data_IF_882333457523
#
_entry.id   IF_882333457523
#
_cell.length_a   1.000
_cell.length_b   1.000
_cell.length_c   1.000
_cell.angle_alpha   90.00
_cell.angle_beta   90.00
_cell.angle_gamma   90.00
#
_symmetry.space_group_name_H-M   'P 1'
#
loop_
_entity.id
_entity.type
_entity.pdbx_description
1 polymer ?
#
# COMPACT_ATOMS: atom_id res chain seq x y z
N UNK A 1 34.71 23.74 0.14
CA UNK A 1 34.22 22.74 0.62
C UNK A 1 33.29 21.93 -0.02
N UNK A 2 33.71 20.63 -0.34
CA UNK A 2 33.26 19.58 -0.99
C UNK A 2 31.65 18.90 -0.39
N UNK A 3 30.57 19.12 -1.29
CA UNK A 3 29.46 19.05 -0.43
C UNK A 3 29.29 16.83 -0.31
N UNK A 4 29.34 16.91 0.67
CA UNK A 4 28.96 15.60 1.21
C UNK A 4 27.71 14.76 0.54
N UNK A 5 26.56 15.56 0.35
CA UNK A 5 25.44 15.14 0.23
C UNK A 5 25.25 14.45 -1.34
N UNK A 6 24.36 13.44 -1.86
CA UNK A 6 24.48 13.30 -3.13
C UNK A 6 22.88 14.18 -3.73
N UNK A 7 23.13 14.80 -5.01
CA UNK A 7 22.22 15.14 -5.76
C UNK A 7 20.77 14.79 -5.49
N UNK A 8 21.39 13.31 -6.36
CA UNK A 8 19.24 12.66 -6.45
C UNK A 8 18.48 12.90 -4.99
N UNK A 9 19.29 12.58 -3.36
CA UNK A 9 18.96 12.55 -2.86
C UNK A 9 18.51 13.82 -2.21
N UNK A 10 18.77 14.77 -2.08
CA UNK A 10 18.44 16.39 -1.80
C UNK A 10 17.81 16.88 -3.14
N UNK A 11 17.05 16.17 -3.93
CA UNK A 11 16.29 16.86 -5.02
C UNK A 11 15.19 15.90 -4.32
N UNK A 12 14.90 14.81 -3.94
CA UNK A 12 13.77 14.41 -3.19
C UNK A 12 12.91 14.97 -1.58
N UNK A 13 11.57 15.63 -1.96
CA UNK A 13 11.35 16.31 -0.88
C UNK A 13 11.17 15.33 0.04
N UNK A 14 10.99 15.70 1.91
CA UNK A 14 10.28 14.61 2.97
C UNK A 14 9.08 14.49 2.54
N UNK A 15 8.46 13.16 2.99
CA UNK A 15 7.01 12.47 3.07
C UNK A 15 6.44 13.88 3.37
N UNK A 16 5.26 14.02 3.09
CA UNK A 16 3.87 14.73 3.31
C UNK A 16 3.28 14.29 4.45
N UNK A 17 3.19 13.41 4.30
CA UNK A 17 2.52 12.28 5.42
C UNK A 17 3.23 12.42 6.56
N UNK A 18 4.49 12.25 7.09
CA UNK A 18 5.28 12.71 7.81
C UNK A 18 5.86 13.99 8.50
N UNK A 19 5.39 14.99 8.22
CA UNK A 19 5.18 16.19 8.44
C UNK A 19 3.61 16.46 8.88
N UNK A 20 3.00 16.20 8.56
CA UNK A 20 1.49 16.11 9.25
C UNK A 20 1.91 15.22 10.48
N UNK A 21 2.34 14.32 10.74
CA UNK A 21 1.96 13.77 12.11
C UNK A 21 2.59 13.93 12.87
N UNK A 22 4.07 14.48 12.86
CA UNK A 22 4.77 15.20 13.50
C UNK A 22 3.89 16.59 14.03
N UNK A 23 3.08 17.13 13.71
CA UNK A 23 2.43 18.49 14.02
C UNK A 23 1.35 17.32 15.20
N UNK A 24 0.69 16.43 14.77
CA UNK A 24 -0.55 15.75 15.57
C UNK A 24 0.23 15.25 16.66
N UNK A 25 1.65 14.97 16.97
CA UNK A 25 2.13 14.10 17.94
C UNK A 25 2.30 14.84 18.89
N UNK A 26 2.66 16.26 19.14
CA UNK A 26 2.53 17.87 19.61
C UNK A 26 1.77 18.23 20.31
N UNK A 27 -0.02 17.79 20.13
CA UNK A 27 -1.23 17.61 20.31
C UNK A 27 -2.07 17.36 21.25
N UNK A 28 -2.00 17.32 22.31
CA UNK A 28 -3.05 16.73 23.02
C UNK A 28 -4.77 17.15 22.83
N UNK A 29 -5.53 15.59 22.62
CA UNK A 29 -6.62 15.77 22.63
C UNK A 29 -7.34 15.25 21.00
N UNK A 30 -6.00 15.72 19.92
CA UNK A 30 -5.98 15.49 18.64
C UNK A 30 -6.73 13.73 18.16
N UNK A 31 -7.71 13.53 17.68
CA UNK A 31 -8.35 12.53 17.22
C UNK A 31 -7.49 11.94 15.39
N UNK A 32 -6.64 11.28 15.37
CA UNK A 32 -5.71 11.44 14.38
C UNK A 32 -6.87 10.05 13.31
N UNK A 33 -6.89 10.10 12.37
CA UNK A 33 -7.54 9.25 11.06
C UNK A 33 -6.38 9.78 9.80
N UNK A 34 -5.03 9.48 10.23
CA UNK A 34 -4.34 9.66 9.18
C UNK A 34 -3.46 7.94 8.89
N UNK A 35 -3.35 7.92 10.21
CA UNK A 35 -2.05 6.81 10.15
C UNK A 35 -2.97 5.45 9.39
N UNK A 36 -1.95 4.85 8.90
CA UNK A 36 -2.12 3.99 7.96
C UNK A 36 -1.67 2.56 8.15
N UNK A 37 -2.45 2.11 9.57
CA UNK A 37 -2.02 0.97 9.92
C UNK A 37 -3.32 0.59 10.82
N UNK A 38 -3.36 -1.32 10.31
CA UNK A 38 -4.51 -1.52 12.07
C UNK A 38 -4.12 -1.20 13.24
N UNK A 39 -5.89 -0.91 13.38
CA UNK A 39 -5.70 -0.38 14.99
C UNK A 39 -5.94 -2.03 16.16
N UNK A 40 -5.86 -3.03 15.44
CA UNK A 40 -5.76 -4.09 15.78
C UNK A 40 -4.61 -4.67 16.41
N UNK A 41 -3.83 -5.15 17.15
CA UNK A 41 -3.45 -6.22 17.65
C UNK A 41 -2.57 -7.68 16.75
N UNK A 42 -1.40 -7.72 16.47
CA UNK A 42 -1.34 -9.00 16.28
C UNK A 42 -1.85 -10.16 16.78
N UNK A 43 -2.66 -11.20 16.06
CA UNK A 43 -3.71 -12.23 16.86
C UNK A 43 -2.71 -12.58 17.52
N UNK A 44 -3.13 -13.53 19.04
CA UNK A 44 -2.51 -14.06 19.62
C UNK A 44 -1.57 -15.13 19.42
N UNK A 45 -2.06 -16.00 18.68
CA UNK A 45 -1.05 -17.35 18.17
C UNK A 45 -0.19 -17.11 17.86
N UNK A 46 0.16 -16.00 16.69
CA UNK A 46 0.83 -15.38 15.91
C UNK A 46 2.10 -14.83 16.68
N UNK A 47 1.56 -14.19 17.79
CA UNK A 47 2.59 -13.40 18.95
C UNK A 47 3.41 -14.29 19.50
N UNK A 48 2.79 -15.45 19.44
CA UNK A 48 2.72 -16.92 20.73
C UNK A 48 4.07 -17.37 20.25
N UNK A 49 3.81 -17.72 18.24
CA UNK A 49 5.21 -18.16 17.51
C UNK A 49 6.24 -17.74 17.46
N UNK A 50 6.10 -16.09 17.87
CA UNK A 50 7.18 -15.24 17.54
C UNK A 50 8.06 -15.32 19.02
N UNK A 51 7.67 -15.37 19.94
CA UNK A 51 7.89 -15.45 21.80
C UNK A 51 8.58 -17.09 21.88
N UNK A 52 7.40 -18.49 20.87
CA UNK A 52 8.24 -19.27 21.46
C UNK A 52 9.88 -19.63 20.66
N UNK A 53 9.79 -18.90 19.35
CA UNK A 53 10.74 -18.83 18.43
C UNK A 53 11.78 -18.44 19.30
N UNK A 54 11.91 -16.97 20.05
CA UNK A 54 13.21 -16.63 20.92
C UNK A 54 12.99 -17.41 21.99
N UNK A 55 11.91 -18.36 22.86
CA UNK A 55 12.46 -19.63 23.70
C UNK A 55 13.27 -20.53 23.24
N UNK A 56 13.27 -20.71 22.06
CA UNK A 56 13.84 -21.94 21.41
C UNK A 56 15.19 -21.40 21.11
N UNK A 57 15.55 -19.98 21.18
CA UNK A 57 17.31 -20.03 20.73
C UNK A 57 17.04 -19.45 18.88
N UNK A 58 15.57 -19.26 18.65
CA UNK A 58 16.20 -19.19 16.81
C UNK A 58 16.52 -17.68 16.76
N UNK A 59 17.77 -17.48 16.89
CA UNK A 59 18.57 -15.98 16.68
C UNK A 59 18.74 -15.57 15.47
N UNK A 60 19.14 -16.67 14.99
CA UNK A 60 20.28 -16.69 14.12
C UNK A 60 19.68 -16.22 12.55
N UNK A 61 20.87 -16.22 12.15
CA UNK A 61 20.36 -15.57 10.12
C UNK A 61 20.01 -16.62 9.86
N UNK A 62 18.46 -16.25 8.81
CA UNK A 62 17.91 -17.91 8.10
C UNK A 62 18.74 -17.51 6.46
N UNK A 63 18.41 -18.45 5.62
CA UNK A 63 18.42 -18.06 4.28
C UNK A 63 18.31 -16.76 3.49
N UNK A 64 19.18 -16.42 2.90
CA UNK A 64 18.99 -14.48 2.07
C UNK A 64 17.36 -14.34 1.79
N UNK A 65 16.57 -15.95 0.98
CA UNK A 65 15.61 -15.48 0.55
C UNK A 65 14.74 -15.82 1.74
N UNK A 66 14.78 -16.23 2.75
CA UNK A 66 14.15 -16.66 4.06
C UNK A 66 13.73 -17.97 4.21
N UNK A 67 13.07 -18.34 5.20
CA UNK A 67 12.79 -19.58 6.12
C UNK A 67 12.42 -20.57 4.13
N UNK A 68 12.71 -21.78 4.26
CA UNK A 68 12.14 -22.47 3.32
C UNK A 68 10.74 -22.69 4.09
N UNK A 69 10.42 -23.06 5.11
CA UNK A 69 9.28 -23.40 5.26
C UNK A 69 8.13 -22.19 5.19
N UNK A 70 8.49 -21.09 5.59
CA UNK A 70 7.77 -19.75 4.93
C UNK A 70 6.99 -19.51 3.84
N UNK A 71 8.19 -19.55 2.74
CA UNK A 71 8.51 -19.74 1.52
C UNK A 71 7.28 -20.71 1.05
N UNK A 72 7.41 -21.92 1.46
CA UNK A 72 6.20 -22.91 1.36
C UNK A 72 5.16 -22.89 1.62
N UNK A 73 5.05 -22.07 2.63
CA UNK A 73 3.23 -21.48 3.19
C UNK A 73 2.89 -20.09 2.12
N UNK A 74 3.77 -19.39 1.62
CA UNK A 74 3.56 -18.00 1.04
C UNK A 74 3.01 -18.77 -0.61
N UNK A 75 3.90 -20.04 -1.24
CA UNK A 75 3.25 -20.32 -1.97
C UNK A 75 2.02 -21.30 -2.30
N UNK A 76 1.46 -21.99 -1.09
CA UNK A 76 0.43 -22.80 -0.64
C UNK A 76 -0.98 -21.86 -0.77
N UNK A 77 -0.56 -20.34 0.23
CA UNK A 77 -1.15 -19.21 0.40
C UNK A 77 -1.58 -18.94 -1.26
N UNK A 78 -0.76 -18.04 -1.71
CA UNK A 78 -1.48 -17.79 -2.77
C UNK A 78 -1.93 -18.49 -3.77
N UNK A 79 -1.42 -20.39 -3.85
CA UNK A 79 -2.34 -20.70 -4.77
C UNK A 79 -3.45 -20.89 -4.20
N UNK A 80 -3.93 -20.86 -3.24
CA UNK A 80 -5.02 -21.50 -2.19
C UNK A 80 -5.86 -19.86 -2.74
N UNK A 81 -6.23 -18.72 -2.71
CA UNK A 81 -6.32 -17.37 -2.28
C UNK A 81 -6.69 -16.85 -3.67
N UNK A 82 -5.74 -17.25 -4.20
CA UNK A 82 -5.38 -16.19 -5.86
C UNK A 82 -5.38 -16.60 -6.80
N UNK A 83 -4.83 -18.10 -6.64
CA UNK A 83 -5.01 -19.09 -8.10
C UNK A 83 -3.73 -18.89 -8.82
N UNK A 84 -2.93 -18.23 -8.25
CA UNK A 84 -0.97 -18.00 -8.61
C UNK A 84 -0.12 -18.86 -8.36
N UNK A 85 0.56 -19.88 -9.01
CA UNK A 85 1.50 -20.68 -7.73
C UNK A 85 3.10 -20.39 -8.68
N UNK A 86 4.15 -20.27 -7.45
CA UNK A 86 5.33 -19.90 -7.57
C UNK A 86 5.92 -20.96 -6.99
N UNK A 87 6.66 -21.21 -7.71
CA UNK A 87 7.46 -22.19 -6.72
C UNK A 87 8.94 -21.53 -5.50
N UNK A 88 8.77 -22.41 -4.74
CA UNK A 88 8.43 -21.43 -3.26
C UNK A 88 10.69 -21.23 -3.01
N UNK A 89 11.43 -22.19 -4.11
CA UNK A 89 12.89 -22.04 -4.00
C UNK A 89 13.75 -20.74 -5.12
N UNK A 90 12.67 -20.76 -5.81
CA UNK A 90 13.27 -20.20 -7.32
C UNK A 90 12.14 -18.58 -7.22
N UNK A 91 11.13 -18.51 -6.82
CA UNK A 91 10.76 -17.35 -7.26
C UNK A 91 9.76 -16.72 -6.12
N UNK A 92 10.51 -17.10 -4.79
CA UNK A 92 9.81 -16.53 -3.59
C UNK A 92 10.93 -15.74 -2.77
N UNK A 93 10.86 -14.68 -2.40
CA UNK A 93 11.70 -14.33 -1.58
C UNK A 93 10.93 -13.76 -0.32
N UNK A 94 11.79 -13.39 1.53
CA UNK A 94 11.19 -12.61 1.88
C UNK A 94 11.66 -11.65 2.36
N UNK A 95 11.13 -10.12 2.79
CA UNK A 95 11.82 -8.91 2.56
C UNK A 95 11.26 -8.48 3.86
N UNK A 96 12.28 -7.08 4.27
CA UNK A 96 11.79 -6.12 5.44
C UNK A 96 10.86 -5.07 4.84
N UNK A 97 9.18 -6.42 5.13
CA UNK A 97 8.06 -5.24 4.25
C UNK A 97 8.17 -5.16 3.28
N UNK A 98 6.86 -4.88 2.35
CA UNK A 98 6.81 -4.86 1.14
C UNK A 98 7.12 -3.71 0.74
N UNK A 99 7.72 -2.25 1.80
CA UNK A 99 8.36 -1.44 1.36
C UNK A 99 9.83 -1.96 0.73
N UNK A 100 10.81 -2.81 1.04
CA UNK A 100 12.37 -3.25 0.98
C UNK A 100 11.91 -3.68 -0.56
N UNK A 101 10.44 -4.66 -0.69
CA UNK A 101 10.11 -5.20 -2.11
C UNK A 101 9.87 -4.75 -3.58
N UNK A 102 9.49 -3.29 -2.54
CA UNK A 102 9.32 -2.20 -3.73
C UNK A 102 10.51 -2.14 -4.34
N UNK A 103 11.61 -1.24 -3.59
CA UNK A 103 12.85 -0.36 -3.89
C UNK A 103 13.60 -1.39 -4.79
N UNK A 104 13.96 -2.63 -4.08
CA UNK A 104 15.09 -3.78 -4.38
C UNK A 104 13.97 -4.39 -6.24
N UNK A 105 13.29 -4.37 -6.20
CA UNK A 105 12.18 -4.66 -7.62
C UNK A 105 12.69 -3.68 -8.67
N UNK A 106 12.33 -2.07 -8.40
CA UNK A 106 13.15 -1.11 -8.82
C UNK A 106 14.09 -1.06 -9.63
N UNK A 107 15.40 -1.29 -8.31
CA UNK A 107 17.20 -0.79 -8.38
C UNK A 107 17.02 -2.18 -9.28
N UNK A 108 16.84 -3.39 -9.02
CA UNK A 108 16.70 -4.81 -10.05
C UNK A 108 16.65 -4.85 -11.59
N UNK A 109 15.63 -3.86 -11.99
CA UNK A 109 15.17 -3.48 -12.82
C UNK A 109 15.05 -2.48 -13.88
N UNK A 110 15.88 -1.27 -12.82
CA UNK A 110 15.81 -0.03 -14.35
C UNK A 110 17.43 -0.07 -14.14
N UNK A 111 17.55 0.60 -15.48
CA UNK A 111 18.62 1.23 -16.41
C UNK A 111 18.45 2.91 -15.99
N UNK A 112 19.37 3.69 -15.95
CA UNK A 112 19.45 5.07 -16.17
C UNK A 112 18.48 5.45 -17.47
N UNK A 113 17.14 6.42 -17.00
CA UNK A 113 16.40 6.54 -17.80
C UNK A 113 15.54 5.75 -18.07
N UNK A 114 15.20 4.70 -17.83
CA UNK A 114 14.00 3.75 -18.21
C UNK A 114 12.73 4.61 -17.10
N UNK A 115 11.67 4.56 -18.09
CA UNK A 115 10.34 5.17 -17.27
C UNK A 115 9.70 3.95 -16.62
N UNK A 116 8.87 4.68 -15.59
CA UNK A 116 8.13 3.71 -14.51
C UNK A 116 6.94 4.46 -14.72
N UNK A 117 5.78 3.99 -14.76
CA UNK A 117 4.40 4.23 -15.26
C UNK A 117 3.76 4.27 -13.22
N UNK A 118 3.53 5.16 -12.87
CA UNK A 118 2.47 5.14 -11.45
C UNK A 118 1.63 6.16 -11.32
N UNK A 119 0.42 5.53 -11.24
CA UNK A 119 -0.77 5.33 -10.72
C UNK A 119 -0.80 6.49 -10.23
N UNK A 120 -1.57 7.83 -10.14
CA UNK A 120 -1.56 8.90 -8.73
C UNK A 120 -3.02 9.12 -8.99
N UNK A 121 -3.90 9.14 -7.44
CA UNK A 121 -3.17 9.07 -6.27
C UNK A 121 -3.06 8.01 -5.93
N UNK A 122 -1.23 7.56 -4.84
CA UNK A 122 -1.07 6.55 -4.56
C UNK A 122 0.10 6.24 -3.20
N UNK A 123 0.36 5.20 -2.64
CA UNK A 123 1.56 5.39 -2.07
C UNK A 123 2.73 6.09 -2.10
N UNK A 124 2.99 7.07 -1.80
CA UNK A 124 3.97 8.30 -1.30
C UNK A 124 5.39 7.52 -1.75
N UNK A 125 5.69 6.11 -1.44
CA UNK A 125 7.46 6.03 -1.93
C UNK A 125 7.45 5.38 -3.38
N UNK A 126 6.58 5.06 -4.65
CA UNK A 126 7.11 4.67 -5.48
C UNK A 126 8.31 5.74 -6.71
N UNK A 127 7.43 6.42 -6.61
CA UNK A 127 7.82 8.08 -7.20
C UNK A 127 9.43 7.99 -6.40
N UNK A 128 9.80 7.97 -5.49
CA UNK A 128 11.38 8.41 -4.63
C UNK A 128 11.83 6.99 -5.07
N UNK A 129 11.69 5.90 -4.88
CA UNK A 129 12.20 4.88 -5.10
C UNK A 129 12.46 4.68 -6.32
N UNK A 130 11.83 4.69 -7.45
CA UNK A 130 12.05 5.00 -8.67
C UNK A 130 13.29 5.85 -9.09
N UNK A 131 13.38 7.17 -8.37
CA UNK A 131 14.23 7.94 -8.60
C UNK A 131 15.55 7.39 -8.18
N UNK A 132 15.35 6.63 -6.72
CA UNK A 132 16.78 6.35 -6.18
C UNK A 132 17.24 5.09 -7.02
N UNK A 133 16.65 4.38 -7.97
CA UNK A 133 17.01 3.67 -8.48
C UNK A 133 17.57 3.89 -9.86
N UNK A 134 17.42 5.36 -10.33
CA UNK A 134 17.52 5.67 -11.58
C UNK A 134 17.00 6.07 -12.58
N UNK A 135 14.99 5.48 -12.32
CA UNK A 135 14.63 5.42 -13.58
C UNK A 135 13.95 6.77 -13.09
N UNK A 136 13.26 6.95 -14.23
CA UNK A 136 12.02 8.25 -14.55
C UNK A 136 10.55 8.18 -14.35
N UNK A 137 9.77 8.73 -13.15
CA UNK A 137 8.55 8.24 -12.75
C UNK A 137 7.72 8.63 -13.53
N UNK A 138 6.48 8.68 -13.91
CA UNK A 138 6.15 8.78 -15.11
C UNK A 138 4.16 8.56 -14.65
N UNK A 139 3.82 9.86 -14.23
CA UNK A 139 2.71 9.84 -13.37
C UNK A 139 1.13 9.36 -14.17
N UNK A 140 0.51 8.71 -14.14
CA UNK A 140 -0.94 8.38 -14.44
C UNK A 140 -1.88 8.88 -13.49
N UNK A 141 -2.90 9.71 -13.96
CA UNK A 141 -3.83 10.50 -13.22
C UNK A 141 -5.03 9.68 -13.20
N UNK A 142 -5.30 9.04 -11.57
CA UNK A 142 -6.64 8.06 -11.62
C UNK A 142 -7.94 9.33 -11.23
N UNK A 143 -8.98 9.39 -11.81
CA UNK A 143 -9.66 10.27 -11.84
C UNK A 143 -11.19 9.57 -10.87
N UNK A 144 -11.82 10.23 -10.14
CA UNK A 144 -13.11 9.79 -9.92
C UNK A 144 -14.53 9.64 -10.27
N UNK A 145 -14.14 9.85 -11.75
CA UNK A 145 -15.12 9.87 -12.46
C UNK A 145 -14.99 7.86 -13.18
N UNK A 146 -13.93 7.86 -12.96
CA UNK A 146 -13.46 6.15 -13.45
C UNK A 146 -13.05 5.48 -11.74
N UNK A 147 -14.15 5.93 -11.07
CA UNK A 147 -13.85 5.43 -9.47
C UNK A 147 -12.21 5.07 -8.82
N UNK A 148 -11.40 5.88 -9.21
CA UNK A 148 -10.19 6.01 -9.60
C UNK A 148 -9.56 4.62 -9.43
N UNK A 149 -10.12 3.95 -10.88
CA UNK A 149 -9.30 2.92 -11.55
C UNK A 149 -8.35 3.63 -12.42
N UNK A 150 -7.41 2.61 -12.79
CA UNK A 150 -6.34 2.64 -13.67
C UNK A 150 -7.03 2.00 -15.28
N UNK A 151 -7.29 2.65 -16.19
CA UNK A 151 -7.73 2.16 -17.17
C UNK A 151 -7.10 2.29 -18.43
N UNK A 152 -6.98 1.14 -19.34
CA UNK A 152 -5.91 0.88 -20.59
C UNK A 152 -5.83 1.93 -21.27
N UNK A 153 -6.71 3.21 -21.41
CA UNK A 153 -6.36 4.27 -21.99
C UNK A 153 -5.48 5.10 -21.49
N UNK A 154 -5.26 4.94 -20.32
CA UNK A 154 -4.41 6.36 -19.79
C UNK A 154 -3.60 5.53 -19.88
N UNK A 155 -2.80 4.43 -19.22
CA UNK A 155 -2.18 3.67 -19.68
C UNK A 155 -1.11 4.11 -21.16
N UNK A 156 -2.37 3.76 -22.47
CA UNK A 156 -1.98 4.21 -23.24
C UNK A 156 -1.37 5.38 -23.73
N UNK A 157 -1.86 6.46 -23.39
CA UNK A 157 -1.69 7.55 -23.17
C UNK A 157 -0.14 8.61 -22.57
N UNK A 158 0.30 7.29 -21.71
CA UNK A 158 1.84 7.61 -21.29
C UNK A 158 2.74 7.02 -21.48
N UNK A 159 2.58 6.00 -22.14
CA UNK A 159 3.56 5.01 -22.98
C UNK A 159 4.38 6.16 -23.93
N UNK A 160 5.67 5.86 -23.49
CA UNK A 160 6.72 6.29 -24.23
C UNK A 160 7.94 4.36 -25.08
N UNK A 161 8.42 5.23 -25.95
CA UNK A 161 9.80 3.59 -26.19
C UNK A 161 10.73 3.75 -25.09
N UNK A 162 10.76 4.41 -23.95
CA UNK A 162 11.70 4.01 -22.23
C UNK A 162 10.66 3.09 -21.78
N UNK A 163 8.96 3.52 -21.88
CA UNK A 163 8.55 2.88 -20.63
C UNK A 163 9.04 1.51 -20.40
N UNK A 164 9.64 0.90 -19.59
CA UNK A 164 9.80 -0.13 -18.73
C UNK A 164 8.67 -1.35 -17.90
N UNK A 165 8.09 -0.34 -16.91
CA UNK A 165 7.47 -0.64 -15.99
C UNK A 165 6.25 0.05 -15.48
N UNK A 166 5.17 -0.68 -15.24
CA UNK A 166 4.08 -0.63 -14.84
C UNK A 166 3.46 -0.88 -13.37
N UNK A 167 3.37 -0.28 -12.57
CA UNK A 167 3.58 -0.16 -10.63
C UNK A 167 1.33 -0.45 -11.16
N UNK A 168 0.93 -1.49 -10.08
CA UNK A 168 -0.11 -1.55 -10.24
C UNK A 168 -0.47 -1.69 -8.40
N UNK A 169 -0.60 -0.43 -7.73
CA UNK A 169 -0.66 -0.39 -6.41
C UNK A 169 -2.26 -0.57 -5.99
N UNK A 170 -3.17 -1.55 -6.24
CA UNK A 170 -4.31 -2.11 -6.02
C UNK A 170 -4.37 -3.55 -5.10
N UNK A 171 -5.66 -3.17 -3.69
CA UNK A 171 -6.30 -2.12 -3.52
C UNK A 171 -5.27 -0.88 -3.14
N UNK A 172 -5.92 0.62 -3.60
CA UNK A 172 -5.03 1.46 -3.56
C UNK A 172 -5.43 2.30 -2.40
N UNK A 173 -4.49 2.63 -1.38
CA UNK A 173 -3.81 3.76 -0.68
C UNK A 173 -3.66 5.07 -1.79
N UNK A 174 -4.44 5.96 -1.35
CA UNK A 174 -5.67 6.21 -0.44
C UNK A 174 -6.73 6.09 -0.66
N UNK A 175 -7.35 5.94 -1.89
CA UNK A 175 -8.60 5.87 -2.33
C UNK A 175 -9.58 4.68 -2.18
N UNK A 176 -9.02 3.47 -2.17
CA UNK A 176 -9.94 2.82 -1.70
C UNK A 176 -9.75 2.13 -2.84
N UNK A 177 -9.88 2.24 -4.27
CA UNK A 177 -10.09 1.85 -5.13
C UNK A 177 -9.35 0.30 -5.88
N UNK A 178 -10.16 -0.32 -6.09
CA UNK A 178 -9.87 -1.75 -6.47
C UNK A 178 -9.98 -1.93 -8.38
N UNK A 179 -9.16 -3.22 -8.81
CA UNK A 179 -9.28 -3.15 -10.00
C UNK A 179 -10.07 -4.33 -10.17
N UNK A 180 -11.18 -4.80 -11.08
CA UNK A 180 -11.47 -5.72 -11.24
C UNK A 180 -11.38 -6.78 -12.76
N UNK A 181 -11.64 -7.97 -12.20
CA UNK A 181 -10.59 -8.63 -13.48
C UNK A 181 -10.95 -8.38 -15.08
N UNK A 182 -11.83 -7.76 -15.34
CA UNK A 182 -12.04 -6.93 -16.92
C UNK A 182 -11.07 -5.74 -17.44
N UNK A 183 -10.66 -5.35 -15.84
CA UNK A 183 -9.65 -3.96 -16.16
C UNK A 183 -9.13 -4.57 -15.95
N UNK A 184 -8.23 -5.94 -14.99
CA UNK A 184 -6.46 -6.00 -15.33
C UNK A 184 -6.61 -7.01 -16.58
N UNK A 185 -7.18 -8.08 -17.37
CA UNK A 185 -7.28 -8.28 -18.77
C UNK A 185 -7.05 -7.26 -19.74
N UNK A 186 -7.87 -6.40 -19.53
CA UNK A 186 -7.50 -5.11 -20.48
C UNK A 186 -5.75 -4.41 -20.41
N UNK A 187 -5.25 -4.27 -19.36
CA UNK A 187 -4.42 -3.96 -18.75
C UNK A 187 -3.05 -4.53 -19.14
N UNK A 188 -3.56 -6.29 -19.11
CA UNK A 188 -2.65 -6.67 -19.42
C UNK A 188 -2.37 -7.31 -20.94
N UNK A 189 -3.60 -6.96 -21.83
CA UNK A 189 -3.29 -6.74 -23.33
C UNK A 189 -2.16 -6.10 -23.65
N UNK A 190 -2.38 -4.57 -23.03
CA UNK A 190 -1.10 -3.57 -22.95
C UNK A 190 -0.05 -3.97 -22.91
N UNK A 191 0.55 -4.49 -21.13
CA UNK A 191 1.71 -4.99 -20.63
C UNK A 191 2.03 -6.28 -22.21
N UNK A 192 1.67 -6.76 -22.18
CA UNK A 192 2.00 -8.17 -23.21
C UNK A 192 2.69 -7.06 -24.72
N UNK A 193 1.70 -6.46 -24.83
CA UNK A 193 1.65 -5.83 -26.57
C UNK A 193 2.88 -4.98 -26.81
N UNK A 194 3.25 -4.04 -25.14
CA UNK A 194 3.84 -3.58 -25.47
C UNK A 194 5.65 -3.55 -24.49
N UNK A 195 5.27 -4.96 -24.52
CA UNK A 195 6.46 -5.92 -23.28
C UNK A 195 6.82 -5.06 -22.38
N UNK A 196 6.19 -4.53 -21.82
CA UNK A 196 6.06 -3.81 -20.24
C UNK A 196 6.26 -4.83 -18.90
N UNK A 197 7.21 -4.87 -18.12
CA UNK A 197 6.89 -5.55 -16.65
C UNK A 197 5.74 -4.49 -15.78
N UNK A 198 5.39 -4.99 -14.69
CA UNK A 198 4.38 -4.72 -13.86
C UNK A 198 5.13 -5.04 -12.34
N UNK A 199 4.97 -4.45 -11.77
CA UNK A 199 5.35 -4.39 -10.06
C UNK A 199 3.78 -4.02 -9.42
N UNK A 200 3.10 -5.13 -9.20
CA UNK A 200 2.04 -5.58 -8.45
C UNK A 200 2.11 -5.36 -6.89
N UNK A 201 1.42 -4.27 -5.90
CA UNK A 201 1.78 -4.23 -4.71
C UNK A 201 0.24 -4.32 -4.41
N UNK A 202 0.13 -5.59 -3.92
CA UNK A 202 -0.87 -6.30 -3.66
C UNK A 202 -1.08 -6.69 -2.08
N UNK A 203 -0.05 -5.86 -1.15
CA UNK A 203 -0.24 -5.39 0.11
C UNK A 203 -1.82 -5.27 0.77
N UNK A 204 -2.33 -4.84 0.38
CA UNK A 204 -4.45 -4.51 0.69
C UNK A 204 -4.83 -6.45 0.15
N UNK A 205 -4.62 -6.72 -0.66
CA UNK A 205 -5.10 -8.03 -1.18
C UNK A 205 -6.23 -8.70 -0.28
N UNK A 206 -6.08 -8.89 0.84
CA UNK A 206 -6.88 -9.49 2.10
C UNK A 206 -8.04 -8.40 2.04
N UNK A 207 -8.14 -7.32 1.84
CA UNK A 207 -8.96 -6.46 2.55
C UNK A 207 -9.68 -5.52 1.23
N UNK A 208 -10.13 -6.56 1.02
CA UNK A 208 -11.74 -6.35 0.10
C UNK A 208 -12.84 -6.80 0.46
N UNK A 209 -14.01 -5.46 -0.29
CA UNK A 209 -15.73 -5.85 0.11
C UNK A 209 -16.25 -6.55 -0.79
N UNK A 210 -17.18 -7.36 -0.23
CA UNK A 210 -18.36 -7.94 -1.19
C UNK A 210 -17.16 -8.80 -2.51
N UNK A 211 -16.02 -9.15 -2.28
CA UNK A 211 -15.63 -9.24 -3.08
C UNK A 211 -14.14 -9.94 -3.00
N UNK A 212 -13.59 -10.94 -3.80
CA UNK A 212 -12.29 -11.59 -3.73
C UNK A 212 -11.38 -10.79 -4.69
N UNK A 213 -10.12 -10.85 -4.26
CA UNK A 213 -8.80 -10.12 -4.91
C UNK A 213 -8.59 -10.86 -6.14
N UNK A 214 -8.43 -9.76 -7.11
CA UNK A 214 -8.07 -10.51 -8.31
C UNK A 214 -6.77 -10.13 -8.41
N UNK A 215 -5.51 -11.65 -8.75
CA UNK A 215 -3.96 -10.51 -9.04
C UNK A 215 -3.45 -10.67 -10.46
N UNK A 216 -3.07 -9.59 -10.94
CA UNK A 216 -2.62 -9.13 -12.54
C UNK A 216 -1.66 -10.98 -12.87
N UNK A 217 -1.23 -11.12 -11.97
CA UNK A 217 -0.11 -12.71 -12.13
C UNK A 217 -0.68 -13.76 -12.42
N UNK A 218 -2.07 -14.10 -12.27
CA UNK A 218 -3.00 -15.04 -12.52
C UNK A 218 -3.49 -14.77 -14.00
N UNK A 219 -3.14 -13.95 -14.77
CA UNK A 219 -3.96 -13.98 -15.93
C UNK A 219 -2.78 -14.65 -16.80
N UNK A 220 -3.20 -14.79 -17.62
CA UNK A 220 -2.19 -15.62 -19.16
C UNK A 220 -0.93 -14.77 -19.75
N UNK A 221 0.12 -15.36 -19.59
CA UNK A 221 1.54 -14.38 -20.17
C UNK A 221 1.86 -13.26 -19.13
N UNK A 222 1.39 -13.43 -17.98
CA UNK A 222 1.21 -11.92 -17.03
C UNK A 222 2.31 -12.52 -15.81
N UNK A 223 2.75 -13.78 -15.47
CA UNK A 223 3.38 -13.94 -14.29
C UNK A 223 4.37 -13.89 -14.87
N UNK A 224 5.36 -14.23 -15.62
CA UNK A 224 6.69 -13.93 -16.48
C UNK A 224 6.91 -12.79 -16.83
N UNK A 225 6.52 -11.59 -16.53
CA UNK A 225 6.82 -10.38 -16.40
C UNK A 225 6.04 -9.60 -15.30
N UNK A 226 5.69 -10.08 -13.88
CA UNK A 226 5.25 -9.78 -12.98
C UNK A 226 6.14 -9.56 -11.77
N UNK A 227 6.48 -8.77 -10.53
CA UNK A 227 6.71 -9.14 -9.36
C UNK A 227 5.44 -8.86 -8.32
N UNK A 228 5.02 -9.43 -8.29
CA UNK A 228 3.92 -9.88 -7.10
C UNK A 228 4.46 -9.06 -5.47
N UNK A 229 4.11 -8.27 -5.24
CA UNK A 229 4.67 -7.94 -4.07
C UNK A 229 3.25 -8.03 -2.77
N UNK A 230 3.54 -8.27 -1.61
CA UNK A 230 2.84 -8.34 -0.75
C UNK A 230 3.29 -9.32 0.66
N UNK A 231 2.08 -8.95 1.76
CA UNK A 231 3.03 -9.26 2.96
C UNK A 231 2.33 -9.17 4.32
N UNK A 232 2.38 -9.03 5.47
CA UNK A 232 1.64 -9.24 6.46
C UNK A 232 1.44 -7.83 7.55
N UNK A 233 1.41 -6.50 7.03
CA UNK A 233 1.57 -5.83 8.00
C UNK A 233 0.08 -5.52 7.77
N UNK A 234 -1.27 -5.64 6.84
CA UNK A 234 -1.97 -5.48 6.86
C UNK A 234 -3.37 -6.71 7.24
N UNK A 235 -2.88 -7.92 6.53
CA UNK A 235 -3.92 -8.93 6.53
C UNK A 235 -3.55 -9.38 7.91
N UNK A 236 -2.92 -9.43 9.10
CA UNK A 236 -2.58 -9.89 9.90
C UNK A 236 -2.20 -8.89 11.24
N UNK A 237 -2.08 -7.57 10.82
CA UNK A 237 -2.01 -6.75 11.75
C UNK A 237 -0.21 -6.92 12.30
N UNK A 238 0.66 -6.90 11.41
CA UNK A 238 1.76 -7.00 11.91
C UNK A 238 2.92 -5.98 11.15
N UNK A 239 2.76 -4.66 11.10
CA UNK A 239 3.44 -3.59 11.01
C UNK A 239 4.12 -3.27 11.48
N UNK A 240 4.31 -3.50 12.85
CA UNK A 240 5.67 -3.13 13.23
C UNK A 240 6.81 -5.07 13.27
N UNK A 241 6.05 -5.66 12.87
CA UNK A 241 7.13 -7.09 12.90
C UNK A 241 8.21 -6.73 11.19
N UNK A 242 7.98 -5.75 10.90
CA UNK A 242 8.67 -5.90 9.30
C UNK A 242 8.86 -7.08 8.51
N UNK A 243 7.79 -7.35 8.12
CA UNK A 243 7.84 -8.74 6.98
C UNK A 243 6.85 -8.24 5.83
N UNK A 244 7.07 -8.75 4.83
CA UNK A 244 6.34 -9.13 3.57
C UNK A 244 7.31 -9.72 2.70
N UNK A 245 6.73 -10.11 1.29
CA UNK A 245 7.53 -10.86 0.78
C UNK A 245 7.63 -10.55 -1.33
N UNK A 246 8.19 -10.62 -1.99
CA UNK A 246 7.91 -10.76 -3.27
C UNK A 246 7.96 -11.87 -4.14
N UNK A 247 7.75 -12.20 -5.10
CA UNK A 247 7.09 -13.39 -6.59
C UNK A 247 7.19 -13.18 -7.42
N UNK A 248 8.50 -13.66 -8.07
CA UNK A 248 8.79 -13.08 -9.46
C UNK A 248 9.30 -14.08 -10.07
N UNK A 249 9.62 -14.02 -11.27
CA UNK A 249 10.39 -15.14 -12.48
C UNK A 249 11.70 -15.22 -11.74
N UNK A 250 12.38 -16.02 -11.78
CA UNK A 250 13.58 -16.70 -11.24
C UNK A 250 14.65 -15.23 -11.61
N UNK A 251 14.91 -15.20 -12.93
CA UNK A 251 15.90 -14.60 -13.57
C UNK A 251 15.61 -12.89 -12.72
N UNK A 252 14.17 -12.39 -12.71
CA UNK A 252 14.51 -10.86 -11.90
C UNK A 252 14.54 -11.32 -10.54
N UNK A 253 14.27 -11.80 -9.71
CA UNK A 253 14.11 -12.51 -7.93
C UNK A 253 15.90 -12.59 -8.03
N UNK A 254 16.53 -13.64 -8.39
CA UNK A 254 18.01 -13.62 -8.45
C UNK A 254 18.96 -12.11 -8.43
N UNK A 255 18.31 -11.38 -8.88
CA UNK A 255 18.62 -9.33 -9.24
C UNK A 255 18.74 -9.17 -7.78
N UNK A 256 16.98 -9.12 -7.37
CA UNK A 256 16.40 -8.54 -6.29
C UNK A 256 17.10 -9.03 -4.76
N UNK A 257 17.78 -10.56 -5.01
CA UNK A 257 18.38 -11.43 -4.35
C UNK A 257 19.92 -10.68 -3.77
N UNK A 258 20.46 -10.39 -4.95
CA UNK A 258 21.79 -9.82 -4.65
C UNK A 258 21.76 -8.13 -3.73
N UNK A 259 20.87 -7.83 -3.99
CA UNK A 259 20.61 -6.35 -3.48
C UNK A 259 20.34 -6.57 -1.58
N UNK A 260 19.27 -7.69 -1.71
CA UNK A 260 18.86 -7.86 -0.57
C UNK A 260 19.74 -8.24 0.50
N UNK A 261 20.59 -9.27 0.14
CA UNK A 261 22.20 -9.77 0.40
C UNK A 261 23.12 -8.62 1.03
N UNK A 262 23.68 -7.91 0.18
CA UNK A 262 24.00 -6.62 0.86
C UNK A 262 23.79 -5.70 1.58
N UNK A 263 22.28 -5.41 1.67
CA UNK A 263 21.91 -4.66 2.56
C UNK A 263 21.56 -4.43 3.76
N UNK A 264 20.65 -6.27 3.87
CA UNK A 264 19.94 -6.69 4.59
C UNK A 264 20.21 -7.93 5.03
N UNK A 265 20.76 -8.86 4.40
CA UNK A 265 21.30 -10.22 4.23
C UNK A 265 19.97 -10.95 4.67
N UNK A 266 19.31 -10.98 5.42
CA UNK A 266 17.95 -11.53 5.89
C UNK A 266 16.57 -11.09 6.66
N UNK A 267 15.70 -10.92 6.74
CA UNK A 267 14.21 -10.54 7.20
C UNK A 267 14.47 -11.22 8.44
N UNK A 268 13.70 -10.48 9.56
CA UNK A 268 13.65 -10.21 11.08
C UNK A 268 13.80 -12.31 10.86
N UNK A 269 13.96 -12.80 11.77
CA UNK A 269 13.80 -14.12 12.32
C UNK A 269 12.74 -14.85 13.04
N UNK A 270 12.43 -14.11 13.88
CA UNK A 270 11.48 -13.99 14.63
C UNK A 270 10.06 -13.83 13.97
N UNK A 271 9.81 -12.50 13.10
CA UNK A 271 9.13 -12.26 12.42
C UNK A 271 8.48 -13.52 11.46
N UNK A 272 10.13 -14.08 10.88
CA UNK A 272 9.85 -15.44 9.97
C UNK A 272 8.94 -15.87 10.38
N UNK A 273 9.42 -17.09 11.76
CA UNK A 273 8.66 -18.36 12.40
C UNK A 273 7.04 -17.39 12.68
N UNK A 274 6.51 -16.42 13.24
CA UNK A 274 5.10 -16.05 13.70
C UNK A 274 4.28 -16.46 12.15
N UNK A 275 5.40 -15.35 10.69
CA UNK A 275 4.33 -15.68 9.62
C UNK A 275 4.48 -16.93 8.89
N UNK A 276 5.01 -17.77 9.28
CA UNK A 276 4.61 -19.27 9.18
C UNK A 276 2.89 -19.84 9.92
N UNK A 277 3.02 -19.19 11.10
CA UNK A 277 1.63 -19.19 11.89
C UNK A 277 0.37 -18.68 10.88
N UNK A 278 1.20 -17.31 10.74
CA UNK A 278 -0.02 -16.28 9.81
C UNK A 278 -0.70 -17.20 9.33
N UNK A 279 0.20 -17.71 8.38
CA UNK A 279 -0.47 -18.10 6.56
C UNK A 279 -0.72 -20.13 7.19
N UNK A 280 -0.28 -20.10 8.40
CA UNK A 280 -1.43 -21.63 8.34
C UNK A 280 -2.76 -21.16 9.28
N UNK A 281 -2.54 -20.55 10.29
CA UNK A 281 -3.74 -20.84 10.94
C UNK A 281 -5.14 -19.67 11.33
N UNK A 282 -4.18 -18.00 10.62
CA UNK A 282 -4.64 -16.90 10.41
C UNK A 282 -5.76 -16.32 9.92
N UNK A 283 -6.23 -17.35 8.92
CA UNK A 283 -7.66 -16.68 8.18
C UNK A 283 -8.84 -16.33 8.59
N UNK A 284 -9.15 -16.93 9.98
CA UNK A 284 -10.28 -16.01 10.56
C UNK A 284 -9.69 -15.31 11.29
N UNK A 285 -8.97 -14.95 11.49
CA UNK A 285 -8.14 -13.30 12.47
C UNK A 285 -8.70 -12.38 11.02
N UNK A 286 -7.77 -12.81 9.94
CA UNK A 286 -8.07 -12.13 8.65
C UNK A 286 -9.66 -11.37 8.28
N UNK A 287 -10.40 -12.55 8.31
CA UNK A 287 -11.55 -12.26 7.90
C UNK A 287 -12.51 -11.05 9.39
N UNK A 288 -12.64 -11.54 10.18
CA UNK A 288 -12.66 -10.96 11.49
C UNK A 288 -12.34 -9.75 11.41
N UNK A 289 -10.92 -9.10 11.14
CA UNK A 289 -11.07 -8.15 10.89
C UNK A 289 -10.92 -7.51 9.52
N UNK A 290 -11.44 -8.13 8.32
CA UNK A 290 -12.10 -7.59 7.44
C UNK A 290 -13.46 -6.93 7.57
N UNK A 291 -14.41 -7.60 8.15
CA UNK A 291 -15.39 -7.60 8.29
C UNK A 291 -15.86 -6.64 9.70
N UNK A 292 -14.52 -6.37 10.32
CA UNK A 292 -15.14 -5.04 11.54
C UNK A 292 -14.25 -3.81 10.52
N UNK A 293 -13.83 -3.98 9.67
CA UNK A 293 -13.18 -2.96 8.39
C UNK A 293 -14.40 -2.46 7.70
N UNK A 294 -15.25 -3.46 7.56
CA UNK A 294 -16.46 -3.59 6.46
C UNK A 294 -17.68 -2.43 7.13
N UNK A 295 -18.01 -2.50 8.28
CA UNK A 295 -18.46 -2.44 9.20
C UNK A 295 -18.24 -0.80 9.33
N UNK A 296 -17.39 -0.37 9.84
CA UNK A 296 -16.13 0.73 9.89
C UNK A 296 -16.57 1.91 8.13
N UNK A 297 -16.47 0.87 7.46
CA UNK A 297 -16.26 1.26 5.91
C UNK A 297 -17.55 2.47 6.16
N UNK A 298 -18.61 1.21 6.04
CA UNK A 298 -20.34 1.89 5.45
C UNK A 298 -20.63 2.98 6.79
N UNK A 299 -20.20 2.90 7.78
CA UNK A 299 -20.67 4.06 8.93
C UNK A 299 -19.55 5.26 8.44
N UNK A 300 -18.57 4.91 8.23
CA UNK A 300 -17.83 6.54 7.37
C UNK A 300 -18.43 7.07 6.62
N UNK A 301 -18.61 6.47 5.20
CA UNK A 301 -18.53 7.21 4.18
C UNK A 301 -20.07 7.40 3.90
N UNK A 302 -21.26 6.79 4.94
CA UNK A 302 -22.69 7.29 5.39
C UNK A 302 -22.45 8.39 6.07
N UNK A 303 -21.69 8.31 6.76
CA UNK A 303 -21.61 10.02 7.74
C UNK A 303 -20.78 11.03 7.12
N UNK A 304 -19.75 10.64 6.27
CA UNK A 304 -19.20 11.75 5.37
C UNK A 304 -20.29 12.30 4.41
N UNK A 305 -20.96 11.51 3.44
CA UNK A 305 -21.87 11.95 2.73
C UNK A 305 -23.42 12.89 3.29
N UNK A 306 -23.59 12.38 4.72
CA UNK A 306 -25.05 13.07 5.37
C UNK A 306 -24.16 14.26 5.86
N UNK A 307 -22.66 14.79 6.02
CA UNK A 307 -22.08 16.08 6.04
C UNK A 307 -22.00 17.05 5.13
N UNK A 308 -22.26 16.21 3.98
CA UNK A 308 -22.15 17.24 2.62
C UNK A 308 -20.62 16.86 2.43
N UNK A 309 -19.97 15.88 2.56
CA UNK A 309 -18.32 15.45 1.77
C UNK A 309 -19.06 14.21 0.86
N UNK A 310 -18.75 14.43 -0.48
CA UNK A 310 -18.82 13.32 -1.70
C UNK A 310 -17.77 12.51 -1.35
N UNK A 311 -17.62 10.82 -1.84
CA UNK A 311 -16.99 10.31 -1.48
C UNK A 311 -17.23 9.08 -2.44
N UNK A 312 -16.31 8.43 -3.28
CA UNK A 312 -15.82 7.45 -3.88
C UNK A 312 -16.11 6.07 -2.91
N UNK A 313 -17.25 5.34 -3.16
CA UNK A 313 -17.02 4.21 -1.52
C UNK A 313 -16.13 2.84 -2.23
N UNK A 314 -15.20 2.97 -1.04
CA UNK A 314 -14.06 2.37 -1.24
C UNK A 314 -14.23 0.86 -1.16
N UNK A 315 -14.04 -0.13 -2.27
CA UNK A 315 -13.97 -1.20 -1.69
C UNK A 315 -12.92 -2.01 -1.58
N UNK A 316 -11.59 -1.53 -1.40
CA UNK A 316 -10.71 -2.15 -0.69
C UNK A 316 -9.72 -1.24 0.41
N UNK A 317 -8.65 -1.57 0.69
CA UNK A 317 -7.96 -1.31 1.90
C UNK A 317 -8.55 -0.80 2.99
N UNK A 318 -8.48 0.03 3.89
CA UNK A 318 -9.29 1.03 5.21
C UNK A 318 -9.53 2.07 4.89
N UNK A 319 -9.01 3.18 3.81
CA UNK A 319 -9.28 4.68 3.33
C UNK A 319 -10.45 4.88 2.66
N UNK A 320 -11.05 5.90 2.99
CA UNK A 320 -12.15 6.88 2.35
C UNK A 320 -11.89 8.18 1.75
N UNK A 321 -11.54 8.60 0.62
CA UNK A 321 -10.90 9.75 -0.17
C UNK A 321 -12.16 10.70 -0.54
N UNK A 322 -12.35 11.17 0.82
CA UNK A 322 -13.79 12.24 0.10
C UNK A 322 -13.15 14.05 -0.83
N UNK A 323 -13.99 13.55 -1.30
CA UNK A 323 -13.65 15.51 -1.76
C UNK A 323 -14.55 16.73 -0.99
N UNK A 324 -13.45 17.65 -1.10
CA UNK A 324 -13.70 18.92 -0.94
C UNK A 324 -13.55 19.83 -1.24
N UNK A 325 -13.22 20.10 -2.66
CA UNK A 325 -13.63 21.10 -3.41
C UNK A 325 -14.87 22.36 -3.47
N UNK A 326 -15.97 22.07 -3.27
CA UNK A 326 -16.74 22.28 -3.13
C UNK A 326 -16.84 23.84 -2.13
N UNK A 327 -15.57 23.26 -1.15
CA UNK A 327 -15.65 24.89 -0.03
C UNK A 327 -14.37 25.59 -0.75
N UNK A 328 -14.07 25.30 -1.92
CA UNK A 328 -12.85 26.64 -2.12
C UNK A 328 -11.42 26.87 -2.01
N UNK A 329 -11.33 25.92 -0.72
CA UNK A 329 -9.97 26.03 0.01
C UNK A 329 -8.84 24.32 -0.64
N UNK A 330 -7.65 24.57 -0.37
CA UNK A 330 -6.96 23.57 -0.56
C UNK A 330 -6.96 22.58 0.23
N UNK A 331 -5.98 20.93 -0.24
CA UNK A 331 -6.55 20.00 0.45
C UNK A 331 -5.35 20.24 2.39
N UNK A 332 -4.95 20.88 1.78
CA UNK A 332 -3.78 21.19 3.18
C UNK A 332 -4.21 22.43 4.09
N UNK A 333 -4.92 23.59 3.68
CA UNK A 333 -5.65 24.42 4.19
C UNK A 333 -6.47 23.50 4.88
N UNK A 334 -7.61 22.95 4.17
CA UNK A 334 -8.73 21.84 5.21
C UNK A 334 -7.88 21.54 5.86
N UNK A 335 -7.14 20.29 5.88
CA UNK A 335 -6.57 19.41 6.89
C UNK A 335 -6.44 20.36 7.86
N UNK A 336 -5.76 21.15 7.74
CA UNK A 336 -4.80 22.15 8.88
C UNK A 336 -5.77 23.07 10.04
N UNK A 337 -7.09 23.69 8.82
CA UNK A 337 -7.69 24.39 9.99
C UNK A 337 -8.77 22.70 10.64
N UNK A 338 -8.96 22.23 9.84
CA UNK A 338 -9.70 20.58 10.81
C UNK A 338 -9.17 20.52 12.01
N UNK A 339 -7.58 20.42 11.83
CA UNK A 339 -6.58 20.13 12.95
C UNK A 339 -6.90 21.16 14.14
N UNK A 340 -6.60 22.21 13.60
CA UNK A 340 -6.50 23.55 14.34
C UNK A 340 -8.04 23.78 15.35
N UNK A 341 -9.02 23.89 14.34
CA UNK A 341 -10.40 24.04 15.10
C UNK A 341 -10.72 22.81 16.08
N UNK A 342 -10.83 21.84 15.39
CA UNK A 342 -11.87 20.75 16.09
C UNK A 342 -10.97 19.48 16.60
N UNK A 343 -9.27 19.49 16.20
CA UNK A 343 -8.60 18.48 16.88
C UNK A 343 -8.68 17.26 16.33
N UNK A 344 -9.18 17.24 14.96
CA UNK A 344 -9.07 16.06 13.98
C UNK A 344 -7.94 16.34 13.00
N UNK A 345 -7.06 15.23 13.28
CA UNK A 345 -5.90 14.62 12.01
C UNK A 345 -6.59 13.90 11.02
N UNK A 346 -6.30 14.67 9.34
CA UNK A 346 -6.76 14.26 8.29
C UNK A 346 -5.39 13.79 7.70
N UNK A 347 -5.22 13.09 6.38
CA UNK A 347 -3.98 13.68 5.02
C UNK A 347 -4.61 14.18 4.12
N UNK A 348 -4.16 15.01 3.43
CA UNK A 348 -4.22 16.43 2.34
C UNK A 348 -3.97 14.99 1.24
N UNK A 349 -5.07 15.10 0.45
CA UNK A 349 -4.69 14.16 -0.96
C UNK A 349 -3.21 14.48 -1.58
N UNK A 350 -2.58 15.81 -1.71
CA UNK A 350 -2.07 16.64 -2.02
C UNK A 350 -0.52 15.59 -1.64
N UNK A 351 -0.67 15.04 -0.42
CA UNK A 351 0.80 13.83 0.03
C UNK A 351 0.80 12.61 -0.70
N UNK A 352 -0.30 12.39 -1.97
CA UNK A 352 -0.40 11.11 -2.85
C UNK A 352 -0.22 11.54 -4.27
N UNK A 353 0.20 12.75 -4.51
CA UNK A 353 0.33 13.21 -5.87
C UNK A 353 -0.74 14.34 -5.78
N UNK A 354 -0.10 15.18 -7.00
CA UNK A 354 -0.59 16.60 -7.18
C UNK A 354 -2.05 16.63 -7.71
N UNK A 355 -2.49 15.41 -8.31
CA UNK A 355 -3.82 14.62 -8.44
C UNK A 355 -5.05 14.79 -7.91
N UNK A 356 -4.35 14.99 -6.35
CA UNK A 356 -5.13 14.71 -5.25
C UNK A 356 -5.63 15.64 -4.68
N UNK A 357 -5.23 17.22 -4.41
CA UNK A 357 -5.61 18.44 -4.76
C UNK A 357 -7.34 18.34 -4.54
N UNK A 358 -8.01 18.72 -4.08
CA UNK A 358 -8.96 18.88 -3.80
C UNK A 358 -10.04 17.59 -2.95
N UNK A 359 -9.03 16.64 -2.51
CA UNK A 359 -9.13 15.33 -1.60
C UNK A 359 -8.76 15.57 -0.44
N UNK A 360 -9.03 14.73 0.60
CA UNK A 360 -9.01 14.31 1.69
C UNK A 360 -8.49 12.54 2.38
N UNK A 361 -7.35 12.15 3.14
CA UNK A 361 -7.64 10.88 2.87
C UNK A 361 -7.68 10.48 4.46
N UNK A 362 -8.53 9.37 4.83
CA UNK A 362 -9.01 9.44 5.96
C UNK A 362 -8.82 7.75 6.19
N UNK A 363 -8.06 7.33 7.09
CA UNK A 363 -8.44 5.83 7.74
C UNK A 363 -9.91 5.66 8.29
N UNK A 364 -10.24 4.58 8.19
CA UNK A 364 -11.15 3.52 9.55
C UNK A 364 -10.77 2.83 9.98
N UNK A 365 -9.03 2.47 10.03
CA UNK A 365 -8.76 1.48 10.71
C UNK A 365 -8.62 2.02 12.30
N UNK A 366 -9.77 2.42 12.74
CA UNK A 366 -9.55 3.04 14.03
C UNK A 366 -11.42 2.17 14.87
N UNK A 367 -11.41 2.83 16.35
CA UNK A 367 -12.33 2.18 16.93
C UNK A 367 -14.01 3.01 16.41
N UNK A 368 -14.81 2.01 16.76
CA UNK A 368 -16.12 2.78 15.97
C UNK A 368 -16.14 3.96 17.17
N UNK A 369 -15.54 3.78 18.29
CA UNK A 369 -15.71 5.56 19.04
C UNK A 369 -15.05 6.66 18.88
N UNK A 370 -14.03 6.17 18.75
CA UNK A 370 -13.12 7.01 18.17
C UNK A 370 -13.59 7.85 16.63
N UNK A 371 -14.22 6.70 15.26
CA UNK A 371 -14.24 7.42 14.54
C UNK A 371 -15.62 8.32 14.63
N UNK A 372 -16.63 8.28 15.54
CA UNK A 372 -18.11 8.75 16.23
C UNK A 372 -17.43 9.88 16.21
N UNK A 373 -16.29 9.70 17.71
CA UNK A 373 -15.72 11.21 18.14
C UNK A 373 -15.51 12.48 16.88
N UNK A 374 -14.57 11.77 15.96
CA UNK A 374 -13.72 12.50 15.17
C UNK A 374 -15.12 13.18 13.99
N UNK A 375 -16.34 12.34 13.35
CA UNK A 375 -17.07 12.52 12.67
C UNK A 375 -17.80 13.63 12.96
N UNK A 376 -18.32 13.72 14.82
CA UNK A 376 -19.22 14.84 15.17
C UNK A 376 -18.35 15.99 15.45
N UNK A 377 -16.94 16.03 15.14
CA UNK A 377 -16.35 17.22 15.69
C UNK A 377 -15.98 17.71 14.15
N UNK A 378 -15.57 16.83 12.66
CA UNK A 378 -16.13 16.98 11.17
C UNK A 378 -16.88 17.74 10.90
N UNK A 379 -18.26 17.18 11.78
CA UNK A 379 -19.37 18.28 11.10
C UNK A 379 -19.69 18.92 11.99
N UNK A 380 -19.26 19.76 12.85
CA UNK A 380 -19.25 21.09 12.80
C UNK A 380 -18.54 22.15 12.69
N UNK A 381 -17.20 21.47 11.92
CA UNK A 381 -16.18 21.96 10.90
C UNK A 381 -16.78 22.40 9.84
N UNK A 382 -17.49 21.48 9.04
CA UNK A 382 -17.99 21.35 7.48
C UNK A 382 -19.24 22.65 7.94
N UNK A 383 -20.07 22.33 9.15
CA UNK A 383 -21.13 23.64 8.99
C UNK A 383 -20.63 24.80 9.22
N UNK A 384 -19.45 24.72 10.04
CA UNK A 384 -18.89 26.44 10.21
C UNK A 384 -18.53 26.94 8.64
N UNK A 385 -18.26 25.99 7.96
CA UNK A 385 -17.95 26.72 6.47
C UNK A 385 -18.68 27.17 5.95
N UNK A 386 -19.80 26.44 5.70
CA UNK A 386 -21.57 26.85 5.02
C UNK A 386 -21.99 28.21 5.57
N UNK A 387 -21.55 28.48 6.66
CA UNK A 387 -22.15 29.80 7.57
C UNK A 387 -21.50 31.01 6.91
N UNK A 388 -20.18 30.48 6.39
CA UNK A 388 -19.08 31.97 5.93
C UNK A 388 -19.88 32.28 4.61
#
# INVERSE_FOLDING_TARGET
VRNPLSETITAIPPSGIRKFFDIVSEMKDAISLGVGEPDFDTPWHIRDEGIYSLEKGRTFYTSNAGLKELKLEISRYLERRFDVGYDPDREIMVTVGGSEAIDIALRAMLDPGDEVLIPQPSYVSYVPCTILAGGVPVTVELEEKDRFRLTKEKVLEKLTPKTKILVLPFPNNPTGSILEKEDLEAIADVVREKDLFVISDEIYSELTYGRHHCTIAALSGMKERTVLINGFSKSYAMTGWRLGYACAPEAILRQMLKIHQYAIMCAPTTSQYAAVEALRNGDRDVEEMREAYDQRRRFLVKALRDMGLDCYEPQGAFYVFPCIKKFGMSSDTFALRLLEQEKVAVVPGTAFGDCGEGYLRISYAYSLQDLKRALERMGRFVASLEEM
#
